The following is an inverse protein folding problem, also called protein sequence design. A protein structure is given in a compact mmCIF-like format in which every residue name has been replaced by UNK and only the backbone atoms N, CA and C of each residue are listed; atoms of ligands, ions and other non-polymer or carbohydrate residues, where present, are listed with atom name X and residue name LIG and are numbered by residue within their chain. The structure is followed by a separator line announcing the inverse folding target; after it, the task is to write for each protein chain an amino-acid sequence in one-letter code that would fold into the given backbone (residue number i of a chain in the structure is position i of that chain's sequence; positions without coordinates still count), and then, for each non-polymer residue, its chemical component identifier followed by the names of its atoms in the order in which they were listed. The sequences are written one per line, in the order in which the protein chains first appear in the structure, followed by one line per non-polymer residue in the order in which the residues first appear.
data_IF_861364016502
#
_entry.id   IF_861364016502
#
_cell.length_a   1.000
_cell.length_b   1.000
_cell.length_c   1.000
_cell.angle_alpha   90.00
_cell.angle_beta   90.00
_cell.angle_gamma   90.00
#
_symmetry.space_group_name_H-M   'P 1'
#
loop_
_entity.id
_entity.type
_entity.pdbx_description
1 polymer ?
#
# COMPACT_ATOMS: atom_id res chain seq x y z
N UNK A 1 37.84 -30.31 54.46
CA UNK A 1 36.36 -29.73 54.69
C UNK A 1 35.72 -28.58 53.73
N UNK A 2 34.77 -28.58 53.39
CA UNK A 2 33.81 -28.27 52.57
C UNK A 2 34.10 -26.35 51.81
N UNK A 3 33.91 -25.87 50.28
CA UNK A 3 32.49 -26.31 50.15
C UNK A 3 32.41 -25.97 48.80
N UNK A 4 31.38 -26.37 48.11
CA UNK A 4 30.43 -26.51 46.71
C UNK A 4 30.20 -24.79 46.79
N UNK A 5 30.77 -24.28 45.74
CA UNK A 5 28.98 -23.26 45.85
C UNK A 5 28.75 -23.37 43.90
N UNK A 6 27.27 -24.01 44.15
CA UNK A 6 26.47 -23.84 42.88
C UNK A 6 25.95 -22.37 42.35
N UNK A 7 26.56 -21.69 41.33
CA UNK A 7 25.43 -20.85 41.30
C UNK A 7 24.32 -21.33 40.22
N UNK A 8 23.51 -21.14 40.62
CA UNK A 8 21.76 -21.68 39.68
C UNK A 8 21.71 -20.48 38.93
N UNK A 9 22.26 -20.18 37.60
CA UNK A 9 21.52 -19.25 36.84
C UNK A 9 19.94 -19.27 36.38
N UNK A 10 19.23 -18.64 36.84
CA UNK A 10 17.86 -18.96 36.28
C UNK A 10 17.51 -17.84 35.19
N UNK A 11 17.68 -19.08 34.18
CA UNK A 11 16.96 -18.06 32.82
C UNK A 11 15.30 -17.63 32.92
N UNK A 12 15.34 -16.36 33.54
CA UNK A 12 13.60 -16.12 33.21
C UNK A 12 13.47 -16.25 31.91
N UNK A 13 12.90 -16.59 31.00
CA UNK A 13 12.47 -16.85 29.65
C UNK A 13 11.37 -16.08 29.64
N UNK A 14 11.23 -14.68 29.24
CA UNK A 14 10.33 -14.10 28.85
C UNK A 14 9.61 -14.61 27.04
N UNK A 15 9.09 -14.88 27.21
CA UNK A 15 8.14 -15.28 25.95
C UNK A 15 7.44 -14.25 25.30
N UNK A 16 7.69 -13.36 24.98
CA UNK A 16 7.34 -12.18 24.08
C UNK A 16 5.87 -12.91 23.85
N UNK A 17 4.42 -12.82 24.04
CA UNK A 17 3.53 -12.77 23.22
C UNK A 17 3.12 -11.85 22.47
N UNK A 18 3.41 -12.59 21.24
CA UNK A 18 3.08 -11.72 19.58
C UNK A 18 1.64 -10.92 19.58
N UNK A 19 1.52 -9.82 20.38
CA UNK A 19 -0.09 -9.93 20.38
C UNK A 19 -0.11 -9.59 19.06
N UNK A 20 -1.10 -10.47 18.46
CA UNK A 20 -1.69 -10.06 16.73
C UNK A 20 -2.88 -8.71 16.90
N UNK A 21 -1.96 -8.13 16.63
CA UNK A 21 -2.92 -6.55 16.57
C UNK A 21 -3.51 -7.10 15.18
N UNK A 22 -4.87 -7.07 15.49
CA UNK A 22 -5.76 -6.98 14.33
C UNK A 22 -5.64 -5.80 14.06
N UNK A 23 -5.79 -5.27 12.61
CA UNK A 23 -6.32 -3.74 12.33
C UNK A 23 -7.16 -3.18 13.22
N UNK A 24 -7.13 -2.34 13.76
CA UNK A 24 -8.05 -1.09 14.09
C UNK A 24 -9.09 -0.97 13.39
N UNK A 25 -10.81 -0.90 13.90
CA UNK A 25 -11.87 -0.62 13.29
C UNK A 25 -11.82 1.10 13.35
N UNK A 26 -11.93 1.32 11.57
CA UNK A 26 -11.39 2.49 11.36
C UNK A 26 -12.72 2.94 10.22
N UNK A 27 -13.18 4.12 10.47
CA UNK A 27 -13.59 4.96 9.74
C UNK A 27 -13.34 5.77 8.76
N UNK A 28 -13.44 5.21 7.33
CA UNK A 28 -12.71 5.95 6.43
C UNK A 28 -13.60 7.37 5.89
N UNK A 29 -13.08 8.34 5.94
CA UNK A 29 -14.14 9.64 5.07
C UNK A 29 -13.11 10.21 3.83
N UNK A 30 -13.66 10.20 2.70
CA UNK A 30 -13.18 10.69 1.55
C UNK A 30 -12.89 12.05 1.66
N UNK A 31 -11.27 12.62 0.96
CA UNK A 31 -10.71 13.71 0.89
C UNK A 31 -11.05 14.20 -0.34
N UNK A 32 -12.03 14.83 -0.48
CA UNK A 32 -11.93 15.22 -2.29
C UNK A 32 -10.92 16.65 -3.39
N UNK A 33 -10.37 16.86 -2.32
CA UNK A 33 -9.50 18.30 -2.63
C UNK A 33 -7.99 18.06 -2.11
N UNK A 34 -7.07 18.28 -3.08
CA UNK A 34 -5.79 18.33 -3.17
C UNK A 34 -5.04 19.00 -1.91
N UNK A 35 -5.97 19.93 -1.10
CA UNK A 35 -5.81 20.93 0.21
C UNK A 35 -5.44 20.02 1.46
N UNK A 36 -5.60 19.23 1.36
CA UNK A 36 -5.28 17.94 2.84
C UNK A 36 -3.96 17.26 2.36
N UNK A 37 -3.76 17.22 0.98
CA UNK A 37 -2.10 16.19 1.15
C UNK A 37 -0.91 17.65 1.28
N UNK A 38 0.19 16.85 1.49
CA UNK A 38 1.57 16.90 1.85
C UNK A 38 1.75 18.28 0.63
N UNK A 39 2.53 19.26 1.00
CA UNK A 39 3.29 20.35 0.18
C UNK A 39 1.81 20.95 -0.88
N UNK A 40 0.62 20.50 -0.69
CA UNK A 40 -0.24 21.48 -1.43
C UNK A 40 0.11 23.17 -1.68
N UNK A 41 -0.10 22.80 -2.79
CA UNK A 41 0.31 24.45 -3.53
C UNK A 41 -0.98 24.99 -3.79
N UNK A 42 -1.42 26.30 -2.88
CA UNK A 42 -3.04 26.92 -3.30
C UNK A 42 -2.81 27.60 -4.74
N UNK A 43 -1.29 27.82 -5.09
CA UNK A 43 -1.39 29.16 -6.41
C UNK A 43 -2.16 27.91 -7.34
N UNK A 44 -1.75 26.37 -7.50
CA UNK A 44 -1.74 25.83 -8.50
C UNK A 44 -3.22 24.64 -8.29
N UNK A 45 -3.43 24.63 -6.54
CA UNK A 45 -4.59 23.94 -6.60
C UNK A 45 -3.99 22.55 -6.89
N UNK A 46 -2.75 22.00 -6.37
CA UNK A 46 -1.93 21.07 -6.51
C UNK A 46 -1.49 20.57 -5.51
N UNK A 47 -1.18 18.79 -5.20
CA UNK A 47 0.25 18.66 -3.79
C UNK A 47 0.96 17.47 -4.84
N UNK A 48 2.87 17.55 -4.68
CA UNK A 48 3.13 16.70 -5.69
C UNK A 48 4.11 16.75 -4.73
N UNK A 49 4.63 15.24 -5.06
CA UNK A 49 6.01 14.90 -4.39
C UNK A 49 5.86 13.97 -3.32
N UNK A 50 4.86 13.58 -2.79
CA UNK A 50 4.44 13.15 -1.67
C UNK A 50 5.17 11.63 -2.57
N UNK A 51 5.02 10.42 -1.25
CA UNK A 51 4.47 8.76 -1.26
C UNK A 51 3.82 8.54 -0.69
N UNK A 52 4.07 6.87 -0.76
CA UNK A 52 3.37 6.28 0.63
C UNK A 52 3.92 5.31 1.39
N UNK A 53 3.71 4.72 2.19
CA UNK A 53 3.95 3.93 3.05
C UNK A 53 3.06 3.16 3.41
N UNK A 54 3.62 1.67 3.77
CA UNK A 54 2.44 1.02 4.84
C UNK A 54 2.69 1.04 6.13
N UNK A 55 1.73 0.97 6.97
CA UNK A 55 1.71 1.77 8.02
C UNK A 55 0.45 0.51 8.88
N UNK A 56 0.84 0.70 10.30
CA UNK A 56 -0.02 -0.40 10.94
C UNK A 56 -0.66 -1.73 10.50
N UNK A 57 0.67 -2.45 10.18
CA UNK A 57 1.06 -3.26 9.66
C UNK A 57 1.74 -4.49 11.09
N UNK A 58 2.03 -5.50 10.94
CA UNK A 58 2.48 -6.72 11.86
C UNK A 58 3.88 -7.18 10.94
N UNK A 59 3.57 -6.97 9.24
CA UNK A 59 4.15 -7.47 8.37
C UNK A 59 5.78 -6.82 8.63
N UNK A 60 6.63 -7.43 7.92
CA UNK A 60 8.33 -7.15 7.75
C UNK A 60 8.32 -5.69 7.16
N UNK A 61 7.16 -5.45 6.01
CA UNK A 61 6.92 -4.19 5.18
C UNK A 61 6.57 -3.05 6.00
N UNK A 62 6.47 -2.85 7.50
CA UNK A 62 5.91 -1.84 7.87
C UNK A 62 6.80 -0.31 8.06
N UNK A 63 6.70 0.49 7.41
CA UNK A 63 7.59 1.35 7.44
C UNK A 63 8.16 1.58 5.81
N UNK A 64 7.68 0.76 5.08
CA UNK A 64 8.46 0.12 3.79
C UNK A 64 7.44 1.84 2.93
N UNK A 65 8.45 2.11 1.70
CA UNK A 65 7.53 3.36 0.83
C UNK A 65 7.53 2.58 0.03
N UNK A 66 6.77 3.67 -1.00
CA UNK A 66 6.61 3.34 -3.05
C UNK A 66 7.41 2.24 -3.73
N UNK A 67 6.50 1.55 -4.66
CA UNK A 67 7.80 1.19 -5.58
C UNK A 67 6.72 0.64 -6.96
N UNK A 68 7.05 0.15 -8.05
CA UNK A 68 6.58 -0.22 -8.89
C UNK A 68 6.79 -1.32 -9.59
N UNK A 69 6.26 -2.12 -9.83
CA UNK A 69 6.14 -3.67 -10.91
C UNK A 69 5.82 -3.22 -12.07
N UNK A 70 6.68 -3.16 -13.27
CA UNK A 70 6.26 -3.29 -14.39
C UNK A 70 4.96 -4.53 -15.24
N UNK A 71 4.38 -4.31 -15.87
CA UNK A 71 3.63 -5.34 -16.67
C UNK A 71 3.44 -5.11 -18.32
N UNK A 72 4.26 -6.50 -18.77
CA UNK A 72 5.05 -5.97 -20.35
C UNK A 72 3.55 -6.95 -20.80
N UNK A 73 2.72 -6.18 -21.82
CA UNK A 73 2.08 -6.77 -22.73
C UNK A 73 2.61 -7.70 -23.93
N UNK A 74 2.60 -8.70 -24.29
CA UNK A 74 2.92 -9.57 -25.53
C UNK A 74 2.45 -8.94 -26.81
N UNK A 75 3.45 -8.42 -27.55
CA UNK A 75 2.79 -7.75 -28.84
C UNK A 75 2.70 -6.02 -28.97
N UNK A 76 2.84 -5.43 -27.77
CA UNK A 76 2.65 -3.93 -27.61
C UNK A 76 4.04 -3.03 -27.38
N UNK A 77 4.41 -2.36 -28.36
CA UNK A 77 5.51 -1.37 -27.67
C UNK A 77 5.43 -0.45 -27.17
N UNK A 78 6.35 -0.79 -25.50
CA UNK A 78 5.87 0.28 -24.54
C UNK A 78 5.34 -0.35 -23.40
N UNK A 79 5.33 0.46 -22.25
CA UNK A 79 4.78 -0.02 -20.80
C UNK A 79 3.40 0.39 -21.05
N UNK A 80 2.57 -0.60 -21.00
CA UNK A 80 1.18 -0.31 -20.79
C UNK A 80 0.20 -0.75 -19.73
N UNK A 81 0.99 -1.14 -18.65
CA UNK A 81 0.91 -1.51 -17.35
C UNK A 81 1.47 -1.41 -15.90
N UNK A 82 1.37 -0.77 -15.35
CA UNK A 82 2.19 -0.93 -13.89
C UNK A 82 1.57 -1.04 -13.16
N UNK A 83 2.06 -1.80 -12.19
CA UNK A 83 1.32 -2.16 -10.55
C UNK A 83 2.27 -1.27 -9.64
N UNK A 84 1.43 -0.49 -8.51
CA UNK A 84 2.62 0.26 -7.66
C UNK A 84 2.76 -0.81 -6.46
N UNK A 85 3.72 -1.11 -5.89
CA UNK A 85 4.03 -2.37 -4.82
C UNK A 85 4.41 -1.66 -3.66
N UNK A 86 4.99 -2.08 -3.01
CA UNK A 86 5.91 -1.36 -1.77
C UNK A 86 7.55 -2.41 -2.14
N UNK A 87 8.44 -1.49 -1.73
CA UNK A 87 9.81 -2.46 -1.43
C UNK A 87 9.93 -3.00 -0.47
N UNK A 88 10.93 -4.20 -1.02
CA UNK A 88 12.05 -4.75 0.72
C UNK A 88 12.90 -3.62 0.85
N UNK A 89 13.51 -2.66 0.08
CA UNK A 89 14.40 -2.12 0.68
C UNK A 89 14.72 -0.85 0.25
N UNK A 90 14.35 0.25 1.40
CA UNK A 90 14.01 1.52 1.20
C UNK A 90 15.34 2.35 0.49
N UNK A 91 16.22 1.89 0.58
CA UNK A 91 16.92 2.39 -0.51
C UNK A 91 17.13 2.88 -1.98
N UNK A 92 15.79 1.61 -2.29
CA UNK A 92 15.53 2.45 -3.85
C UNK A 92 14.59 3.37 -3.92
N UNK A 93 14.77 3.86 -5.11
CA UNK A 93 14.52 4.58 -5.42
C UNK A 93 13.13 4.81 -5.41
N UNK A 94 12.11 5.72 -5.06
CA UNK A 94 10.70 6.19 -4.98
C UNK A 94 9.84 6.66 -5.94
N UNK A 95 8.72 6.53 -6.80
CA UNK A 95 7.66 6.79 -7.36
C UNK A 95 7.08 8.43 -6.97
N UNK A 96 7.73 9.06 -7.66
CA UNK A 96 6.79 10.78 -6.65
C UNK A 96 5.08 10.52 -7.34
N UNK A 97 4.68 10.83 -6.29
CA UNK A 97 2.78 11.04 -6.13
C UNK A 97 2.71 12.64 -6.47
N UNK A 98 0.81 12.95 -6.84
CA UNK A 98 0.53 14.00 -7.05
C UNK A 98 -0.99 13.71 -7.00
N UNK A 99 -1.63 15.03 -6.53
CA UNK A 99 -3.27 15.43 -6.56
C UNK A 99 -3.13 16.58 -7.28
N UNK A 100 -3.62 16.16 -8.34
CA UNK A 100 -4.42 17.40 -9.71
C UNK A 100 -5.97 17.30 -9.55
N UNK A 101 -6.08 18.66 -9.14
CA UNK A 101 -7.64 19.18 -9.16
C UNK A 101 -8.41 18.64 -10.74
N UNK A 102 -9.74 18.14 -10.18
CA UNK A 102 -10.66 17.82 -11.73
C UNK A 102 -11.94 18.77 -11.81
N UNK A 103 -12.15 18.78 -12.66
CA UNK A 103 -13.20 19.39 -13.11
C UNK A 103 -14.48 19.00 -12.25
N UNK A 104 -14.64 17.10 -12.41
CA UNK A 104 -15.67 16.48 -11.50
C UNK A 104 -15.57 16.31 -10.00
N UNK A 105 -14.63 16.22 -9.42
CA UNK A 105 -14.29 16.10 -7.92
C UNK A 105 -15.16 14.44 -7.96
N UNK A 106 -14.10 13.73 -6.90
CA UNK A 106 -12.98 14.10 -6.62
C UNK A 106 -11.68 14.73 -7.60
N UNK A 107 -10.47 14.90 -6.71
CA UNK A 107 -9.34 15.44 -7.40
C UNK A 107 -8.86 14.06 -8.09
N UNK A 108 -8.02 14.15 -8.82
CA UNK A 108 -6.85 13.33 -9.60
C UNK A 108 -4.99 12.35 -8.57
N UNK A 109 -5.65 11.81 -8.39
CA UNK A 109 -4.15 11.10 -7.65
C UNK A 109 -3.72 10.20 -8.91
N UNK A 110 -2.11 10.81 -9.30
CA UNK A 110 -1.47 9.96 -10.11
C UNK A 110 0.20 10.04 -9.27
N UNK A 111 0.65 9.19 -10.40
CA UNK A 111 2.04 8.90 -9.61
C UNK A 111 3.16 8.96 -11.00
N UNK A 112 4.56 9.47 -10.78
CA UNK A 112 5.49 9.63 -11.95
C UNK A 112 6.01 8.55 -11.85
N UNK A 113 5.60 7.85 -13.07
CA UNK A 113 6.23 6.30 -13.61
C UNK A 113 6.63 6.01 -14.90
N UNK A 114 7.10 5.02 -14.83
CA UNK A 114 7.42 4.56 -16.57
C UNK A 114 6.57 4.41 -17.38
N UNK A 115 6.39 4.86 -18.88
CA UNK A 115 5.77 5.38 -19.64
C UNK A 115 6.19 5.28 -21.15
N UNK A 116 5.64 4.38 -22.11
CA UNK A 116 6.16 4.58 -23.46
C UNK A 116 7.53 3.46 -23.52
N UNK A 117 8.43 3.95 -24.31
CA UNK A 117 9.68 3.02 -24.48
C UNK A 117 10.76 3.42 -23.26
N UNK A 118 11.05 4.42 -23.16
CA UNK A 118 12.36 5.15 -22.05
C UNK A 118 11.85 6.32 -20.80
N UNK A 119 10.37 6.84 -21.03
CA UNK A 119 10.46 7.70 -20.56
C UNK A 119 9.24 7.72 -18.75
N UNK A 120 8.87 8.60 -18.46
CA UNK A 120 8.23 8.40 -16.78
C UNK A 120 7.38 10.21 -17.65
N UNK A 121 6.01 9.59 -16.76
CA UNK A 121 4.96 10.77 -16.90
C UNK A 121 3.59 10.23 -15.51
N UNK A 122 3.48 11.33 -15.08
CA UNK A 122 2.22 11.65 -14.93
C UNK A 122 1.14 10.55 -15.28
N UNK A 123 0.71 9.90 -14.35
CA UNK A 123 -0.35 8.90 -14.75
C UNK A 123 -1.67 8.92 -13.92
N UNK A 124 -2.83 8.50 -14.14
CA UNK A 124 -3.34 8.68 -12.92
C UNK A 124 -3.66 7.24 -12.09
N UNK A 125 -3.58 6.85 -11.26
CA UNK A 125 -4.00 5.46 -10.76
C UNK A 125 -5.39 5.27 -10.46
N UNK A 126 -5.90 3.50 -10.78
CA UNK A 126 -7.01 3.38 -10.88
C UNK A 126 -6.43 1.60 -10.08
N UNK A 127 -7.87 1.63 -9.19
CA UNK A 127 -7.92 0.13 -8.78
C UNK A 127 -8.36 -1.38 -9.84
N UNK A 128 -7.58 -2.22 -10.15
CA UNK A 128 -7.82 -3.41 -11.20
C UNK A 128 -9.42 -3.78 -10.55
N UNK A 129 -9.68 -4.15 -11.68
CA UNK A 129 -11.30 -4.27 -11.76
C UNK A 129 -12.08 -4.93 -10.99
N UNK A 130 -11.13 -6.03 -10.74
CA UNK A 130 -11.58 -7.88 -9.98
C UNK A 130 -11.48 -7.37 -8.56
N UNK A 131 -12.51 -7.70 -8.11
CA UNK A 131 -12.10 -7.74 -6.00
C UNK A 131 -10.76 -8.96 -5.94
N UNK A 132 -11.19 -10.30 -6.23
CA UNK A 132 -9.80 -10.90 -6.02
C UNK A 132 -8.20 -10.55 -6.09
N UNK A 133 -7.76 -9.30 -7.10
CA UNK A 133 -6.86 -8.95 -7.63
C UNK A 133 -6.92 -7.18 -7.58
N UNK A 134 -7.77 -6.76 -6.89
CA UNK A 134 -7.97 -5.33 -6.87
C UNK A 134 -6.35 -4.34 -6.74
N UNK A 135 -5.61 -4.64 -7.04
CA UNK A 135 -4.66 -3.78 -6.91
C UNK A 135 -4.21 -2.27 -7.50
N UNK A 136 -3.72 -1.99 -6.84
CA UNK A 136 -3.47 -0.38 -7.33
C UNK A 136 -2.08 0.08 -8.50
N UNK A 137 -2.91 0.48 -9.63
CA UNK A 137 -2.88 0.25 -10.75
C UNK A 137 -2.52 1.32 -11.99
N UNK A 138 -1.60 1.84 -12.99
CA UNK A 138 -2.33 2.38 -13.82
C UNK A 138 -2.50 1.64 -15.42
N UNK A 139 -3.23 1.78 -16.38
CA UNK A 139 -3.35 1.32 -17.70
C UNK A 139 -4.58 0.41 -17.32
N UNK A 140 -5.44 0.48 -16.77
CA UNK A 140 -6.34 -0.07 -16.14
C UNK A 140 -7.75 0.66 -16.04
N UNK A 141 -8.56 -0.47 -16.67
CA UNK A 141 -10.25 0.56 -16.62
C UNK A 141 -10.55 -0.41 -15.14
N UNK A 142 -10.47 0.61 -14.18
CA UNK A 142 -11.08 0.77 -13.11
C UNK A 142 -11.15 1.68 -12.04
N UNK A 143 -11.75 1.73 -10.87
CA UNK A 143 -12.06 2.63 -10.02
C UNK A 143 -11.15 3.57 -9.48
N UNK A 144 -11.20 4.55 -9.31
CA UNK A 144 -10.06 5.45 -9.17
C UNK A 144 -9.59 5.35 -7.88
N UNK A 145 -8.32 5.58 -7.29
CA UNK A 145 -7.97 5.68 -6.30
C UNK A 145 -7.80 7.19 -5.73
N UNK A 146 -8.43 7.07 -3.69
CA UNK A 146 -8.64 8.10 -3.65
C UNK A 146 -8.16 8.28 -1.96
N UNK A 147 -7.73 9.24 -1.44
CA UNK A 147 -7.22 9.39 0.02
C UNK A 147 -8.76 10.02 1.09
N UNK A 148 -8.28 9.22 1.92
CA UNK A 148 -9.01 9.17 2.93
C UNK A 148 -8.25 9.52 4.55
N UNK A 149 -9.35 10.46 5.28
CA UNK A 149 -8.99 10.55 6.63
C UNK A 149 -9.60 9.20 7.15
N UNK A 150 -9.17 8.89 8.39
CA UNK A 150 -8.98 7.80 9.49
C UNK A 150 -9.42 8.25 10.39
N UNK A 151 -11.04 7.06 11.15
CA UNK A 151 -11.60 7.85 12.65
C UNK A 151 -11.46 6.51 13.32
N UNK A 152 -10.68 6.49 14.31
CA UNK A 152 -10.76 5.77 15.52
C UNK A 152 -11.37 5.55 16.14
N UNK A 153 -12.87 5.58 16.63
CA UNK A 153 -13.98 5.33 17.87
C UNK A 153 -14.27 7.02 17.84
N UNK A 154 -13.83 7.82 16.36
CA UNK A 154 -14.50 9.20 16.43
C UNK A 154 -13.59 10.26 16.17
N UNK A 155 -12.40 9.58 16.64
CA UNK A 155 -11.10 10.35 16.78
C UNK A 155 -10.38 10.20 15.89
N UNK A 156 -10.14 11.43 14.87
CA UNK A 156 -9.14 11.68 13.50
C UNK A 156 -7.76 10.92 13.84
N UNK A 157 -7.18 9.98 13.39
CA UNK A 157 -6.29 9.39 12.88
C UNK A 157 -4.97 10.67 12.52
N UNK A 158 -3.91 10.67 12.08
CA UNK A 158 -3.36 11.44 11.88
C UNK A 158 -2.32 11.00 9.94
N UNK A 159 -2.64 11.79 9.20
CA UNK A 159 -2.27 11.43 8.24
C UNK A 159 -3.76 11.61 6.96
N UNK A 160 -2.94 11.53 5.63
CA UNK A 160 -3.98 10.76 4.64
C UNK A 160 -4.07 8.92 4.55
N UNK A 161 -4.67 8.31 4.24
CA UNK A 161 -4.64 7.41 3.64
C UNK A 161 -5.29 6.48 2.45
N UNK A 162 -4.38 5.80 1.52
CA UNK A 162 -4.66 5.50 0.18
C UNK A 162 -6.45 4.36 0.35
N UNK A 163 -6.94 4.44 -0.44
CA UNK A 163 -8.11 3.44 -0.69
C UNK A 163 -8.87 4.00 -1.95
N UNK A 164 -10.22 3.36 -2.19
CA UNK A 164 -10.94 4.04 -3.21
C UNK A 164 -12.15 3.26 -2.56
N UNK A 165 -13.71 3.79 -3.15
CA UNK A 165 -14.92 3.56 -2.86
C UNK A 165 -15.56 3.09 -1.55
N UNK A 166 -14.60 4.17 -0.39
CA UNK A 166 -14.75 3.68 1.21
C UNK A 166 -13.96 2.95 1.75
N UNK A 167 -13.15 2.23 1.24
CA UNK A 167 -12.59 1.08 1.26
C UNK A 167 -11.11 1.36 1.56
N UNK A 168 -10.14 1.40 2.34
CA UNK A 168 -8.77 1.76 2.88
C UNK A 168 -7.52 0.41 3.22
N UNK A 169 -8.04 0.01 3.74
CA UNK A 169 -7.57 -2.01 3.98
C UNK A 169 -7.34 -2.25 2.64
N UNK A 170 -6.07 -2.62 3.37
CA UNK A 170 -4.86 -3.40 2.11
C UNK A 170 -4.34 -4.58 2.35
N UNK A 171 -4.02 -5.43 1.82
CA UNK A 171 -3.56 -6.89 2.06
C UNK A 171 -2.12 -7.03 0.98
N UNK A 172 -1.34 -7.13 1.69
CA UNK A 172 0.41 -7.52 0.98
C UNK A 172 0.70 -9.03 1.36
N UNK A 173 1.82 -9.03 0.27
CA UNK A 173 2.13 -10.08 -0.16
C UNK A 173 3.38 -9.96 -0.15
N UNK A 174 4.23 -10.49 0.54
CA UNK A 174 6.05 -10.39 -0.49
C UNK A 174 6.20 -11.55 -1.33
N UNK A 175 6.78 -10.56 -2.71
CA UNK A 175 7.13 -11.18 -3.93
C UNK A 175 8.37 -11.35 -3.87
N UNK A 176 9.55 -12.85 -3.64
CA UNK A 176 10.61 -12.67 -3.28
C UNK A 176 11.52 -12.61 -4.84
N UNK A 177 11.11 -12.66 -5.98
CA UNK A 177 11.49 -12.19 -7.40
C UNK A 177 10.98 -12.26 -8.51
N UNK A 178 11.18 -10.95 -9.12
CA UNK A 178 10.84 -10.75 -10.52
C UNK A 178 9.38 -9.81 -10.91
N UNK A 179 9.49 -9.06 -12.02
CA UNK A 179 8.44 -8.26 -12.51
C UNK A 179 9.01 -6.44 -11.91
N UNK A 180 9.47 -6.34 -10.80
CA UNK A 180 9.97 -4.92 -10.61
C UNK A 180 11.17 -4.58 -11.31
N UNK A 181 11.40 -3.60 -11.80
CA UNK A 181 12.36 -3.13 -12.54
C UNK A 181 13.85 -3.35 -12.32
N UNK A 182 13.88 -3.31 -10.89
CA UNK A 182 15.65 -3.50 -9.52
C UNK A 182 15.51 -4.62 -9.68
N UNK A 183 14.72 -5.90 -9.81
CA UNK A 183 14.55 -7.34 -9.57
C UNK A 183 14.81 -7.69 -8.23
N UNK A 184 14.41 -6.64 -7.47
CA UNK A 184 14.59 -7.23 -6.19
C UNK A 184 13.31 -7.58 -5.49
N UNK A 185 13.43 -8.17 -4.45
CA UNK A 185 11.98 -8.59 -3.88
C UNK A 185 11.17 -7.03 -3.50
N UNK A 186 9.71 -7.06 -3.85
CA UNK A 186 8.72 -5.97 -3.44
C UNK A 186 7.65 -7.09 -2.70
N UNK A 187 6.66 -5.97 -1.81
CA UNK A 187 5.63 -6.34 -1.75
C UNK A 187 3.96 -6.01 -2.59
N UNK A 188 3.21 -6.65 -3.10
CA UNK A 188 2.20 -6.17 -3.86
C UNK A 188 1.10 -5.60 -2.37
N UNK A 189 -0.07 -5.15 -3.44
CA UNK A 189 -1.20 -4.16 -2.71
C UNK A 189 -2.04 -4.43 -3.26
N UNK A 190 -2.84 -4.75 -2.65
CA UNK A 190 -4.48 -5.22 -2.61
C UNK A 190 -5.90 -4.85 -2.15
N UNK A 191 -6.45 -4.12 -2.43
CA UNK A 191 -7.45 -2.99 -1.30
C UNK A 191 -8.81 -4.60 -1.22
N UNK A 192 -9.01 -4.61 -0.24
CA UNK A 192 -9.49 -5.79 0.95
C UNK A 192 -10.80 -4.97 0.99
N UNK A 193 -11.74 -4.93 0.01
CA UNK A 193 -13.36 -4.70 -0.30
C UNK A 193 -14.16 -5.59 -0.33
N UNK A 194 -15.29 -5.26 -0.65
CA UNK A 194 -16.55 -6.04 -0.75
C UNK A 194 -16.34 -7.43 -1.65
N UNK A 195 -16.17 -8.64 -1.40
CA UNK A 195 -15.82 -9.71 -2.43
C UNK A 195 -14.58 -9.64 -2.85
N UNK A 196 -13.35 -9.00 -2.00
CA UNK A 196 -12.08 -9.42 -2.17
C UNK A 196 -11.38 -10.94 -1.34
N UNK A 197 -12.80 -11.96 -0.99
CA UNK A 197 -12.55 -13.17 -0.78
C UNK A 197 -11.77 -13.79 -1.53
N UNK A 198 -10.80 -14.77 -0.85
CA UNK A 198 -10.51 -15.81 -2.00
C UNK A 198 -11.33 -16.93 -2.57
N UNK A 199 -11.78 -16.89 -3.53
CA UNK A 199 -12.93 -17.49 -4.34
C UNK A 199 -12.52 -19.34 -3.63
N UNK A 200 -14.33 -19.57 -3.52
CA UNK A 200 -14.44 -21.15 -2.91
C UNK A 200 -13.53 -22.18 -3.58
N UNK A 201 -12.77 -22.59 -3.15
CA UNK A 201 -11.71 -23.73 -3.12
C UNK A 201 -10.74 -23.90 -2.36
N UNK A 202 -10.25 -22.68 -1.81
CA UNK A 202 -9.16 -22.93 -0.86
C UNK A 202 -9.66 -23.04 0.48
N UNK A 203 -8.92 -23.52 1.73
CA UNK A 203 -9.59 -24.46 2.28
C UNK A 203 -9.79 -23.25 3.60
N UNK A 204 -9.57 -21.95 3.40
CA UNK A 204 -9.73 -20.58 4.21
C UNK A 204 -10.32 -19.88 3.51
N UNK A 205 -12.17 -19.73 3.04
CA UNK A 205 -12.47 -17.95 2.85
C UNK A 205 -12.51 -17.34 3.49
N UNK A 206 -10.94 -16.65 3.74
CA UNK A 206 -11.02 -15.50 4.35
C UNK A 206 -10.70 -14.41 3.76
N UNK A 207 -10.82 -13.18 4.26
CA UNK A 207 -10.43 -11.92 3.12
C UNK A 207 -9.20 -12.11 2.40
N UNK A 208 -8.00 -12.37 3.01
CA UNK A 208 -6.75 -12.34 3.05
C UNK A 208 -6.32 -13.69 2.43
N UNK A 209 -5.36 -14.47 1.49
CA UNK A 209 -4.50 -15.35 1.15
C UNK A 209 -3.64 -15.72 2.17
N UNK A 210 -2.87 -17.26 2.45
CA UNK A 210 -2.12 -17.44 3.62
C UNK A 210 -1.03 -16.81 4.39
N UNK A 211 -0.60 -15.49 3.27
CA UNK A 211 0.78 -15.48 3.45
C UNK A 211 0.35 -14.00 3.18
N UNK A 212 -0.67 -13.17 3.41
CA UNK A 212 -1.00 -11.89 3.00
C UNK A 212 -1.16 -11.25 4.21
N UNK A 213 -0.68 -10.11 4.59
CA UNK A 213 -0.58 -9.31 5.87
C UNK A 213 -2.08 -8.22 5.55
N UNK A 214 -2.36 -7.87 6.66
CA UNK A 214 -3.46 -6.66 6.21
C UNK A 214 -2.29 -5.56 6.86
N UNK A 215 -3.04 -4.76 6.04
CA UNK A 215 -2.12 -3.29 6.51
C UNK A 215 -2.89 -1.84 6.38
N UNK A 216 -3.18 -0.58 6.47
CA UNK A 216 -3.22 1.10 5.92
C UNK A 216 -1.96 1.31 5.09
N UNK A 217 -2.03 2.41 3.93
CA UNK A 217 -1.00 2.77 2.85
C UNK A 217 -1.60 4.57 3.36
N UNK A 218 -0.45 5.09 3.90
CA UNK A 218 0.04 6.15 4.36
C UNK A 218 0.62 6.67 3.03
N UNK A 219 -0.35 8.28 2.92
CA UNK A 219 0.56 9.87 2.57
C UNK A 219 1.53 10.30 3.02
N UNK A 220 2.53 10.30 2.78
CA UNK A 220 3.77 11.76 3.45
C UNK A 220 3.88 12.14 3.01
#
# INVERSE_FOLDING_TARGET
MLGKLSFALSALSLTAVSALNTLPNVTAVAVNDCSAYPDYNPSMGSATGWLYWVNQSNSPAEGNGDSVQIVYESGVQGVQIVRMTVTDDNQIAKYPMRCTPTSSNPAQIEAYIPCGVSGYCWNPLNIAPYPYDAELMWGVDGPAVQAYQHFIGGVQQPGLFLGSQGVTKWGIERVAQGGAPTGQPYWTLRLLGPNSQVPPGSPNATATYADEYETFILIQ
#
